data_IF_430084085747
#
_entry.id   IF_430084085747
#
_cell.length_a   1.000
_cell.length_b   1.000
_cell.length_c   1.000
_cell.angle_alpha   90.00
_cell.angle_beta   90.00
_cell.angle_gamma   90.00
#
_symmetry.space_group_name_H-M   'P 1'
#
loop_
_entity.id
_entity.type
_entity.pdbx_description
1 polymer ?
2 non-polymer ?
3 non-polymer ?
4 non-polymer ?
5 water ?
#
# COMPACT_ATOMS: atom_id res chain seq x y z
N UNK A 1 10.32 25.41 21.20
CA UNK A 1 9.83 24.44 20.21
C UNK A 1 10.80 24.28 19.03
N UNK A 2 11.46 23.13 18.97
CA UNK A 2 12.39 22.86 17.88
C UNK A 2 11.64 22.69 16.56
N UNK A 3 12.32 23.06 15.47
CA UNK A 3 11.75 22.94 14.14
C UNK A 3 12.80 22.39 13.18
N UNK A 4 12.34 21.75 12.12
CA UNK A 4 13.20 21.05 11.17
C UNK A 4 12.96 21.63 9.79
N UNK A 5 14.02 22.16 9.18
CA UNK A 5 13.98 22.70 7.82
C UNK A 5 12.81 23.68 7.66
N UNK A 6 12.85 24.73 8.45
CA UNK A 6 11.86 25.79 8.38
C UNK A 6 10.43 25.29 8.47
N UNK A 7 10.12 24.56 9.54
CA UNK A 7 8.76 24.07 9.75
C UNK A 7 8.63 23.64 11.20
N UNK A 8 7.63 24.19 11.90
CA UNK A 8 7.45 23.90 13.31
C UNK A 8 7.32 22.39 13.51
N UNK A 9 7.96 21.89 14.59
CA UNK A 9 7.92 20.47 14.93
C UNK A 9 7.89 20.37 16.46
N UNK A 10 6.73 20.70 17.03
CA UNK A 10 6.55 20.77 18.49
C UNK A 10 6.01 19.44 18.98
N UNK A 11 6.91 18.57 19.44
CA UNK A 11 6.53 17.25 19.94
C UNK A 11 6.99 17.01 21.37
N UNK A 12 7.82 17.88 21.93
CA UNK A 12 8.32 17.71 23.27
C UNK A 12 7.21 17.71 24.30
N UNK A 13 7.56 17.47 25.57
CA UNK A 13 8.93 17.20 26.03
C UNK A 13 9.38 15.75 25.84
N UNK A 14 8.45 14.86 25.50
CA UNK A 14 8.77 13.43 25.47
C UNK A 14 9.77 13.10 24.36
N UNK A 15 9.66 13.76 23.21
CA UNK A 15 10.47 13.45 22.05
C UNK A 15 11.37 14.64 21.72
N UNK A 16 12.66 14.37 21.58
CA UNK A 16 13.66 15.41 21.32
C UNK A 16 14.66 14.90 20.31
N UNK A 17 15.67 15.73 20.03
CA UNK A 17 16.76 15.37 19.12
C UNK A 17 16.20 14.97 17.75
N UNK A 18 15.54 15.92 17.10
CA UNK A 18 14.91 15.67 15.81
C UNK A 18 15.96 15.54 14.73
N UNK A 19 15.60 14.82 13.66
CA UNK A 19 16.43 14.70 12.47
C UNK A 19 15.51 14.42 11.28
N UNK A 20 15.73 15.15 10.20
CA UNK A 20 14.87 15.02 9.02
C UNK A 20 15.01 13.65 8.39
N UNK A 21 13.90 13.18 7.81
CA UNK A 21 13.89 11.93 7.05
C UNK A 21 13.31 12.21 5.67
N UNK A 22 12.02 12.53 5.62
CA UNK A 22 11.35 12.77 4.36
C UNK A 22 10.20 13.75 4.53
N UNK A 23 9.62 14.14 3.40
CA UNK A 23 8.53 15.09 3.37
C UNK A 23 7.51 14.63 2.35
N UNK A 24 6.22 14.64 2.75
CA UNK A 24 5.15 14.19 1.91
C UNK A 24 4.32 15.34 1.34
N UNK A 25 3.20 14.96 0.73
CA UNK A 25 2.32 15.93 0.11
C UNK A 25 1.66 16.84 1.13
N UNK A 26 1.61 16.44 2.40
CA UNK A 26 0.96 17.25 3.42
C UNK A 26 1.50 16.92 4.81
N UNK A 27 2.75 16.50 4.90
CA UNK A 27 3.35 16.18 6.18
C UNK A 27 4.85 16.00 6.06
N UNK A 28 5.48 15.81 7.21
CA UNK A 28 6.91 15.60 7.30
C UNK A 28 7.18 14.54 8.35
N UNK A 29 8.22 13.73 8.11
CA UNK A 29 8.62 12.66 9.03
C UNK A 29 10.04 12.95 9.50
N UNK A 30 10.26 12.84 10.80
CA UNK A 30 11.57 13.01 11.39
C UNK A 30 11.80 11.93 12.44
N UNK A 31 13.07 11.62 12.68
CA UNK A 31 13.45 10.70 13.74
C UNK A 31 13.69 11.50 15.03
N UNK A 32 13.18 10.98 16.13
CA UNK A 32 13.30 11.63 17.43
C UNK A 32 13.61 10.58 18.48
N UNK A 33 14.16 11.04 19.60
CA UNK A 33 14.50 10.17 20.73
C UNK A 33 13.36 10.21 21.74
N UNK A 34 12.83 9.03 22.07
CA UNK A 34 11.74 8.93 23.03
C UNK A 34 12.31 8.87 24.44
N UNK A 35 12.00 9.90 25.24
CA UNK A 35 12.55 9.98 26.59
C UNK A 35 11.89 8.99 27.55
N UNK A 36 10.70 8.49 27.22
CA UNK A 36 10.04 7.51 28.09
C UNK A 36 10.64 6.12 27.87
N UNK A 37 10.56 5.61 26.64
CA UNK A 37 11.10 4.30 26.31
C UNK A 37 12.58 4.33 25.97
N UNK A 38 13.19 5.53 25.88
CA UNK A 38 14.62 5.66 25.65
C UNK A 38 15.04 4.94 24.38
N UNK A 39 14.28 5.16 23.31
CA UNK A 39 14.59 4.60 22.00
C UNK A 39 14.12 5.61 20.95
N UNK A 40 14.84 5.66 19.83
CA UNK A 40 14.45 6.55 18.75
C UNK A 40 13.26 5.99 17.99
N UNK A 41 12.39 6.89 17.52
CA UNK A 41 11.17 6.54 16.82
C UNK A 41 11.04 7.44 15.60
N UNK A 42 9.97 7.23 14.84
CA UNK A 42 9.64 8.05 13.68
C UNK A 42 8.35 8.80 13.96
N UNK A 43 8.38 10.11 13.80
CA UNK A 43 7.22 10.97 14.04
C UNK A 43 6.84 11.62 12.72
N UNK A 44 5.58 11.48 12.34
CA UNK A 44 5.05 12.08 11.11
C UNK A 44 4.15 13.25 11.49
N UNK A 45 4.62 14.47 11.20
CA UNK A 45 3.79 15.64 11.36
C UNK A 45 2.83 15.75 10.18
N UNK A 46 1.57 15.99 10.47
CA UNK A 46 0.53 16.11 9.45
C UNK A 46 -0.13 17.47 9.61
N UNK A 47 -0.44 18.10 8.47
CA UNK A 47 -1.15 19.39 8.43
C UNK A 47 -2.23 19.28 7.37
N UNK A 48 -3.32 18.54 7.65
CA UNK A 48 -4.27 18.19 6.59
C UNK A 48 -5.54 19.01 6.60
N UNK A 49 -5.77 19.76 7.68
CA UNK A 49 -7.09 20.32 7.95
C UNK A 49 -7.53 21.34 6.91
N UNK A 50 -6.67 21.70 5.96
CA UNK A 50 -7.05 22.65 4.91
C UNK A 50 -7.63 21.98 3.68
N UNK A 51 -7.69 20.65 3.65
CA UNK A 51 -8.25 19.95 2.50
C UNK A 51 -8.98 18.70 2.99
N UNK A 52 -10.17 18.46 2.45
CA UNK A 52 -10.94 17.28 2.85
C UNK A 52 -10.18 16.01 2.52
N UNK A 53 -9.55 15.95 1.36
CA UNK A 53 -8.81 14.76 0.95
C UNK A 53 -7.79 14.37 2.01
N UNK A 54 -6.91 15.30 2.37
CA UNK A 54 -5.86 15.00 3.34
C UNK A 54 -6.44 14.60 4.69
N UNK A 55 -7.61 15.13 5.04
CA UNK A 55 -8.25 14.74 6.29
C UNK A 55 -8.75 13.30 6.22
N UNK A 56 -9.35 12.91 5.09
CA UNK A 56 -9.84 11.54 4.94
C UNK A 56 -8.69 10.55 5.04
N UNK A 57 -7.60 10.81 4.32
CA UNK A 57 -6.45 9.90 4.37
C UNK A 57 -5.89 9.80 5.78
N UNK A 58 -5.78 10.93 6.48
CA UNK A 58 -5.28 10.92 7.85
C UNK A 58 -6.17 10.05 8.74
N UNK A 59 -7.49 10.31 8.71
CA UNK A 59 -8.40 9.59 9.60
C UNK A 59 -8.42 8.10 9.30
N UNK A 60 -8.51 7.74 8.02
CA UNK A 60 -8.50 6.32 7.64
C UNK A 60 -7.28 5.61 8.23
N UNK A 61 -6.09 6.19 8.06
CA UNK A 61 -4.88 5.56 8.55
C UNK A 61 -4.89 5.42 10.06
N UNK A 62 -5.29 6.48 10.77
CA UNK A 62 -5.30 6.43 12.23
C UNK A 62 -6.23 5.33 12.72
N UNK A 63 -7.47 5.31 12.21
CA UNK A 63 -8.43 4.31 12.68
C UNK A 63 -7.95 2.90 12.40
N UNK A 64 -7.34 2.67 11.23
CA UNK A 64 -6.93 1.31 10.86
C UNK A 64 -5.73 0.88 11.69
N UNK A 65 -4.69 1.71 11.75
CA UNK A 65 -3.44 1.29 12.39
C UNK A 65 -3.56 1.20 13.90
N UNK A 66 -4.52 1.90 14.51
CA UNK A 66 -4.74 1.73 15.94
C UNK A 66 -5.38 0.37 16.23
N UNK A 67 -6.10 -0.19 15.28
CA UNK A 67 -6.73 -1.48 15.44
C UNK A 67 -5.86 -2.63 14.96
N UNK A 68 -4.82 -2.34 14.17
CA UNK A 68 -3.91 -3.36 13.67
C UNK A 68 -2.72 -3.52 14.59
N UNK A 69 -2.20 -4.74 14.64
CA UNK A 69 -0.99 -5.05 15.42
C UNK A 69 -0.34 -6.26 14.75
N UNK A 70 0.75 -6.01 14.01
CA UNK A 70 1.38 -7.05 13.22
C UNK A 70 2.82 -6.66 12.94
N UNK A 71 3.73 -7.63 13.01
CA UNK A 71 5.15 -7.35 12.88
C UNK A 71 5.49 -6.72 11.54
N UNK A 72 4.72 -7.03 10.49
CA UNK A 72 4.99 -6.55 9.15
C UNK A 72 4.10 -5.37 8.76
N UNK A 73 3.53 -4.67 9.75
CA UNK A 73 2.69 -3.50 9.50
C UNK A 73 3.13 -2.41 10.48
N UNK A 74 3.36 -1.21 9.94
CA UNK A 74 3.77 -0.10 10.80
C UNK A 74 2.70 0.16 11.83
N UNK A 75 3.13 0.55 13.03
CA UNK A 75 2.23 0.83 14.13
C UNK A 75 2.10 2.31 14.40
N UNK A 76 1.08 2.63 15.20
CA UNK A 76 0.91 3.94 15.81
C UNK A 76 0.97 3.73 17.30
N UNK A 77 2.05 4.19 17.93
CA UNK A 77 2.27 3.99 19.35
C UNK A 77 1.97 5.23 20.19
N UNK A 78 1.80 6.38 19.55
CA UNK A 78 1.49 7.61 20.28
C UNK A 78 1.08 8.67 19.28
N UNK A 79 0.23 9.60 19.72
CA UNK A 79 -0.23 10.70 18.89
C UNK A 79 -0.19 11.97 19.74
N UNK A 80 0.48 13.00 19.22
CA UNK A 80 0.62 14.28 19.89
C UNK A 80 -0.17 15.32 19.11
N UNK A 81 -0.86 16.20 19.83
CA UNK A 81 -1.58 17.30 19.22
C UNK A 81 -2.07 18.22 20.33
N UNK A 82 -2.61 19.38 19.93
CA UNK A 82 -3.01 20.38 20.89
C UNK A 82 -4.17 19.86 21.76
N UNK A 83 -4.29 20.36 23.00
CA UNK A 83 -5.34 19.86 23.89
C UNK A 83 -6.76 20.23 23.48
N UNK A 84 -6.92 21.16 22.54
CA UNK A 84 -8.25 21.59 22.10
C UNK A 84 -8.29 21.62 20.58
N UNK A 85 -9.48 21.40 20.02
CA UNK A 85 -9.65 21.43 18.58
C UNK A 85 -9.31 22.81 18.05
N UNK A 86 -9.61 23.86 18.81
CA UNK A 86 -9.30 25.21 18.36
C UNK A 86 -7.80 25.39 18.19
N UNK A 87 -7.00 24.82 19.09
CA UNK A 87 -5.55 24.96 19.05
C UNK A 87 -4.88 23.92 18.17
N UNK A 88 -5.60 22.89 17.73
CA UNK A 88 -4.99 21.82 16.93
C UNK A 88 -4.82 22.28 15.49
N UNK A 89 -3.58 22.58 15.11
CA UNK A 89 -3.25 22.93 13.73
C UNK A 89 -2.55 21.79 12.99
N UNK A 90 -1.89 20.90 13.73
CA UNK A 90 -1.19 19.77 13.13
C UNK A 90 -1.45 18.54 14.00
N UNK A 91 -1.04 17.39 13.47
CA UNK A 91 -1.14 16.12 14.19
C UNK A 91 0.16 15.37 14.00
N UNK A 92 0.72 14.86 15.10
CA UNK A 92 1.95 14.11 15.09
C UNK A 92 1.65 12.67 15.47
N UNK A 93 2.03 11.73 14.61
CA UNK A 93 1.83 10.30 14.84
C UNK A 93 3.19 9.66 15.01
N UNK A 94 3.37 8.91 16.10
CA UNK A 94 4.62 8.25 16.40
C UNK A 94 4.54 6.82 15.88
N UNK A 95 5.51 6.43 15.05
CA UNK A 95 5.48 5.13 14.38
C UNK A 95 6.87 4.51 14.42
N UNK A 96 6.98 3.30 13.89
CA UNK A 96 8.23 2.58 13.88
C UNK A 96 9.28 3.33 13.07
N UNK A 97 10.50 3.34 13.58
CA UNK A 97 11.65 3.90 12.87
C UNK A 97 12.36 2.79 12.11
N UNK A 98 12.66 3.05 10.83
CA UNK A 98 13.21 2.05 9.94
C UNK A 98 14.29 2.72 9.09
N UNK A 99 15.41 2.03 8.91
CA UNK A 99 16.59 2.65 8.31
C UNK A 99 16.36 3.01 6.85
N UNK A 100 15.73 2.13 6.08
CA UNK A 100 15.56 2.37 4.65
C UNK A 100 14.20 1.83 4.21
N UNK A 101 13.99 1.81 2.89
CA UNK A 101 12.78 1.24 2.31
C UNK A 101 13.16 0.59 0.98
N UNK A 102 12.21 -0.16 0.42
CA UNK A 102 12.51 -0.94 -0.78
C UNK A 102 12.75 -0.05 -1.99
N UNK A 103 12.14 1.13 -2.03
CA UNK A 103 12.41 2.06 -3.12
C UNK A 103 13.88 2.45 -3.14
N UNK A 104 14.43 2.81 -1.98
CA UNK A 104 15.85 3.17 -1.90
C UNK A 104 16.74 2.00 -2.28
N UNK A 105 16.48 0.83 -1.71
CA UNK A 105 17.32 -0.34 -1.97
C UNK A 105 17.38 -0.65 -3.45
N UNK A 106 16.23 -0.67 -4.12
CA UNK A 106 16.20 -1.05 -5.53
C UNK A 106 16.97 -0.08 -6.40
N UNK A 107 17.09 1.18 -5.96
CA UNK A 107 17.81 2.17 -6.76
C UNK A 107 19.29 1.81 -6.91
N UNK A 108 19.87 1.15 -5.91
CA UNK A 108 21.32 0.94 -5.89
C UNK A 108 21.75 -0.48 -5.56
N UNK A 109 20.90 -1.31 -4.95
CA UNK A 109 21.31 -2.62 -4.45
C UNK A 109 20.71 -3.73 -5.31
N UNK A 110 21.55 -4.62 -5.80
CA UNK A 110 21.08 -5.86 -6.39
C UNK A 110 20.62 -6.80 -5.28
N UNK A 111 19.45 -7.40 -5.46
CA UNK A 111 18.85 -8.28 -4.47
C UNK A 111 19.11 -9.73 -4.84
N UNK A 112 19.69 -10.48 -3.93
CA UNK A 112 19.83 -11.91 -4.13
C UNK A 112 18.45 -12.58 -4.06
N UNK A 113 18.37 -13.79 -4.61
CA UNK A 113 17.11 -14.51 -4.59
C UNK A 113 16.61 -14.69 -3.17
N UNK A 114 17.50 -15.04 -2.24
CA UNK A 114 17.11 -15.20 -0.85
C UNK A 114 16.46 -13.92 -0.32
N UNK A 115 17.02 -12.76 -0.65
CA UNK A 115 16.44 -11.49 -0.22
C UNK A 115 15.07 -11.29 -0.85
N UNK A 116 14.97 -11.50 -2.17
CA UNK A 116 13.68 -11.37 -2.86
C UNK A 116 12.66 -12.29 -2.22
N UNK A 117 13.05 -13.53 -1.95
CA UNK A 117 12.14 -14.48 -1.31
C UNK A 117 11.70 -13.99 0.06
N UNK A 118 12.64 -13.48 0.86
CA UNK A 118 12.31 -13.04 2.21
C UNK A 118 11.44 -11.79 2.19
N UNK A 119 11.75 -10.83 1.32
CA UNK A 119 10.91 -9.65 1.17
C UNK A 119 9.49 -10.04 0.79
N UNK A 120 9.34 -10.85 -0.24
CA UNK A 120 8.02 -11.24 -0.71
C UNK A 120 7.22 -11.91 0.40
N UNK A 121 7.88 -12.74 1.21
CA UNK A 121 7.18 -13.43 2.28
C UNK A 121 6.59 -12.45 3.27
N UNK A 122 7.40 -11.49 3.74
CA UNK A 122 6.92 -10.53 4.73
C UNK A 122 5.80 -9.66 4.18
N UNK A 123 5.93 -9.22 2.92
CA UNK A 123 4.85 -8.47 2.27
C UNK A 123 3.55 -9.25 2.35
N UNK A 124 3.58 -10.51 1.90
CA UNK A 124 2.37 -11.33 1.88
C UNK A 124 1.91 -11.70 3.28
N UNK A 125 2.84 -11.86 4.22
CA UNK A 125 2.45 -12.12 5.61
C UNK A 125 1.71 -10.93 6.18
N UNK A 126 2.21 -9.72 5.94
CA UNK A 126 1.48 -8.52 6.34
C UNK A 126 0.16 -8.40 5.62
N UNK A 127 0.17 -8.62 4.30
CA UNK A 127 -1.07 -8.49 3.54
C UNK A 127 -2.13 -9.49 4.00
N UNK A 128 -1.73 -10.70 4.40
CA UNK A 128 -2.69 -11.66 4.92
C UNK A 128 -3.48 -11.07 6.08
N UNK A 129 -2.78 -10.43 7.01
CA UNK A 129 -3.43 -9.81 8.16
C UNK A 129 -4.37 -8.70 7.71
N UNK A 130 -3.90 -7.84 6.80
CA UNK A 130 -4.72 -6.74 6.31
C UNK A 130 -6.01 -7.27 5.70
N UNK A 131 -5.89 -8.24 4.77
CA UNK A 131 -7.05 -8.78 4.09
C UNK A 131 -7.96 -9.57 5.03
N UNK A 132 -7.39 -10.19 6.07
CA UNK A 132 -8.21 -10.90 7.04
C UNK A 132 -9.10 -9.95 7.82
N UNK A 133 -8.72 -8.68 7.92
CA UNK A 133 -9.56 -7.65 8.52
C UNK A 133 -10.52 -7.04 7.50
N UNK A 134 -10.59 -7.60 6.29
CA UNK A 134 -11.45 -7.10 5.21
C UNK A 134 -11.03 -5.71 4.75
N UNK A 135 -9.74 -5.40 4.88
CA UNK A 135 -9.20 -4.11 4.50
C UNK A 135 -8.33 -4.26 3.26
N UNK A 136 -8.34 -3.23 2.42
CA UNK A 136 -7.49 -3.14 1.25
C UNK A 136 -6.49 -2.02 1.44
N UNK A 137 -5.22 -2.26 1.08
CA UNK A 137 -4.23 -1.20 1.19
C UNK A 137 -4.33 -0.21 0.03
N UNK A 138 -4.37 -0.72 -1.21
CA UNK A 138 -4.69 0.03 -2.42
C UNK A 138 -3.58 0.98 -2.86
N UNK A 139 -2.40 0.94 -2.24
CA UNK A 139 -1.28 1.75 -2.72
C UNK A 139 0.04 1.08 -2.40
N UNK A 140 0.07 -0.26 -2.45
CA UNK A 140 1.31 -0.98 -2.21
C UNK A 140 2.33 -0.64 -3.30
N UNK A 141 3.54 -0.29 -2.87
CA UNK A 141 4.65 0.02 -3.76
C UNK A 141 5.94 0.03 -2.96
N UNK A 142 7.10 0.00 -3.62
CA UNK A 142 8.36 -0.10 -2.85
C UNK A 142 8.55 1.00 -1.82
N UNK A 143 8.12 2.24 -2.11
CA UNK A 143 8.33 3.33 -1.16
C UNK A 143 7.48 3.19 0.09
N UNK A 144 6.43 2.36 0.05
CA UNK A 144 5.60 2.09 1.21
C UNK A 144 5.98 0.80 1.92
N UNK A 145 7.18 0.28 1.64
CA UNK A 145 7.69 -0.93 2.28
C UNK A 145 9.00 -0.55 2.96
N UNK A 146 8.96 -0.35 4.27
CA UNK A 146 10.13 0.05 5.03
C UNK A 146 10.91 -1.17 5.50
N UNK A 147 12.22 -0.98 5.68
CA UNK A 147 13.10 -2.06 6.12
C UNK A 147 14.13 -1.50 7.10
N UNK A 148 14.63 -2.37 7.97
CA UNK A 148 15.69 -2.04 8.91
C UNK A 148 16.99 -2.74 8.47
N UNK A 149 18.02 -2.66 9.32
CA UNK A 149 19.33 -3.17 8.94
C UNK A 149 19.36 -4.69 8.85
N UNK A 150 18.38 -5.38 9.43
CA UNK A 150 18.32 -6.83 9.36
C UNK A 150 17.22 -7.27 8.38
N UNK A 151 16.77 -6.32 7.56
CA UNK A 151 15.86 -6.61 6.46
C UNK A 151 14.48 -7.08 6.92
N UNK A 152 14.07 -6.62 8.15
CA UNK A 152 12.69 -6.79 8.61
C UNK A 152 11.83 -5.76 7.89
N UNK A 153 10.66 -6.18 7.40
CA UNK A 153 9.84 -5.37 6.53
C UNK A 153 8.55 -4.97 7.23
N UNK A 154 8.12 -3.73 7.01
CA UNK A 154 6.86 -3.22 7.54
C UNK A 154 6.15 -2.41 6.47
N UNK A 155 4.85 -2.68 6.29
CA UNK A 155 4.03 -1.94 5.34
C UNK A 155 3.52 -0.67 6.01
N UNK A 156 3.58 0.45 5.30
CA UNK A 156 3.16 1.74 5.84
C UNK A 156 2.25 2.46 4.84
N UNK A 157 1.79 3.64 5.25
CA UNK A 157 0.91 4.49 4.45
C UNK A 157 -0.41 3.80 4.12
N UNK A 158 -1.40 3.94 5.00
CA UNK A 158 -2.73 3.41 4.76
C UNK A 158 -3.73 4.53 4.43
N UNK A 159 -3.24 5.60 3.81
CA UNK A 159 -4.10 6.73 3.50
C UNK A 159 -5.19 6.40 2.50
N UNK A 160 -4.91 5.49 1.56
CA UNK A 160 -5.87 5.09 0.55
C UNK A 160 -6.55 3.77 0.89
N UNK A 161 -6.41 3.27 2.11
CA UNK A 161 -7.00 2.00 2.48
C UNK A 161 -8.51 2.13 2.63
N UNK A 162 -9.22 1.04 2.30
CA UNK A 162 -10.66 1.00 2.40
C UNK A 162 -11.08 -0.41 2.82
N UNK A 163 -12.35 -0.52 3.21
CA UNK A 163 -12.95 -1.82 3.48
C UNK A 163 -13.34 -2.44 2.15
N UNK A 164 -13.05 -3.73 1.98
CA UNK A 164 -13.41 -4.42 0.75
C UNK A 164 -14.91 -4.29 0.48
N UNK A 165 -15.26 -4.18 -0.80
CA UNK A 165 -16.65 -3.99 -1.21
C UNK A 165 -16.82 -4.55 -2.62
N UNK A 166 -16.69 -5.87 -2.78
CA UNK A 166 -16.73 -6.45 -4.13
C UNK A 166 -18.05 -6.27 -4.84
N UNK A 167 -19.16 -6.07 -4.13
CA UNK A 167 -20.45 -5.91 -4.78
C UNK A 167 -20.59 -4.56 -5.48
N UNK A 168 -19.74 -3.59 -5.14
CA UNK A 168 -19.80 -2.26 -5.73
C UNK A 168 -18.47 -1.90 -6.37
N UNK A 169 -17.85 -2.87 -7.04
CA UNK A 169 -16.54 -2.67 -7.66
C UNK A 169 -16.63 -2.28 -9.13
N UNK A 170 -17.76 -2.53 -9.78
CA UNK A 170 -17.88 -2.25 -11.21
C UNK A 170 -18.00 -0.76 -11.46
N UNK A 171 -17.45 -0.33 -12.59
CA UNK A 171 -17.51 1.06 -13.03
C UNK A 171 -17.24 1.09 -14.53
N UNK A 172 -17.33 2.28 -15.11
CA UNK A 172 -17.18 2.46 -16.53
C UNK A 172 -15.73 2.41 -17.00
N UNK A 173 -15.56 2.71 -18.29
CA UNK A 173 -14.26 2.64 -18.94
C UNK A 173 -13.51 3.95 -18.72
N UNK A 174 -12.23 3.84 -18.36
CA UNK A 174 -11.37 5.00 -18.12
C UNK A 174 -11.87 5.83 -16.94
N UNK A 175 -12.26 5.17 -15.86
CA UNK A 175 -12.64 5.87 -14.65
C UNK A 175 -11.40 6.27 -13.87
N UNK A 176 -11.34 7.55 -13.48
CA UNK A 176 -10.18 8.09 -12.82
C UNK A 176 -9.85 7.30 -11.54
N UNK A 177 -8.58 7.34 -11.15
CA UNK A 177 -8.08 6.57 -10.04
C UNK A 177 -6.95 7.33 -9.37
N UNK A 178 -6.78 7.11 -8.07
CA UNK A 178 -5.84 7.88 -7.25
C UNK A 178 -4.51 7.15 -7.07
N UNK A 179 -4.57 5.85 -6.76
CA UNK A 179 -3.36 5.13 -6.39
C UNK A 179 -2.28 5.23 -7.46
N UNK A 180 -1.06 4.87 -7.07
CA UNK A 180 0.10 5.06 -7.94
C UNK A 180 -0.06 4.27 -9.23
N UNK A 181 0.26 4.92 -10.36
CA UNK A 181 -0.07 4.39 -11.67
C UNK A 181 0.64 3.07 -11.94
N UNK A 182 1.96 3.04 -11.75
CA UNK A 182 2.75 1.88 -12.16
C UNK A 182 2.28 0.58 -11.51
N UNK A 183 1.50 0.65 -10.44
CA UNK A 183 1.10 -0.54 -9.70
C UNK A 183 -0.41 -0.79 -9.77
N UNK A 184 -1.10 -0.15 -10.71
CA UNK A 184 -2.54 -0.34 -10.87
C UNK A 184 -2.82 -1.59 -11.69
N UNK A 185 -3.77 -2.40 -11.21
CA UNK A 185 -4.18 -3.58 -11.96
C UNK A 185 -4.87 -3.16 -13.27
N UNK A 186 -4.86 -4.02 -14.28
CA UNK A 186 -5.45 -3.62 -15.57
C UNK A 186 -6.93 -3.31 -15.49
N UNK A 187 -7.67 -3.98 -14.61
CA UNK A 187 -9.11 -3.76 -14.52
C UNK A 187 -9.45 -2.35 -14.01
N UNK A 188 -8.50 -1.66 -13.38
CA UNK A 188 -8.76 -0.28 -12.94
C UNK A 188 -9.10 0.60 -14.13
N UNK A 189 -8.35 0.44 -15.23
CA UNK A 189 -8.58 1.24 -16.42
C UNK A 189 -9.76 0.73 -17.26
N UNK A 190 -10.32 -0.42 -16.92
CA UNK A 190 -11.39 -1.04 -17.70
C UNK A 190 -12.74 -0.97 -17.03
N UNK A 191 -12.87 -1.46 -15.79
CA UNK A 191 -14.19 -1.58 -15.19
C UNK A 191 -14.18 -1.81 -13.68
N UNK A 192 -13.14 -1.37 -12.99
CA UNK A 192 -12.98 -1.65 -11.57
C UNK A 192 -12.71 -0.36 -10.79
N UNK A 193 -13.33 -0.25 -9.62
CA UNK A 193 -13.06 0.84 -8.68
C UNK A 193 -11.95 0.50 -7.69
N UNK A 194 -11.45 -0.73 -7.70
CA UNK A 194 -10.43 -1.13 -6.75
C UNK A 194 -10.96 -1.45 -5.37
N UNK A 195 -12.12 -2.10 -5.30
CA UNK A 195 -12.74 -2.46 -4.01
C UNK A 195 -12.61 -3.94 -3.71
N UNK A 196 -11.71 -4.65 -4.39
CA UNK A 196 -11.50 -6.07 -4.17
C UNK A 196 -10.05 -6.34 -3.80
N UNK A 197 -9.85 -7.41 -3.01
CA UNK A 197 -8.51 -7.76 -2.55
C UNK A 197 -7.56 -8.06 -3.70
N UNK A 198 -8.08 -8.35 -4.89
CA UNK A 198 -7.23 -8.72 -6.02
C UNK A 198 -6.39 -7.55 -6.53
N UNK A 199 -6.75 -6.30 -6.21
CA UNK A 199 -5.93 -5.19 -6.69
C UNK A 199 -4.65 -5.07 -5.87
N UNK A 200 -4.68 -5.45 -4.59
CA UNK A 200 -3.45 -5.48 -3.81
C UNK A 200 -2.50 -6.56 -4.34
N UNK A 201 -3.04 -7.73 -4.69
CA UNK A 201 -2.20 -8.81 -5.20
C UNK A 201 -1.47 -8.37 -6.46
N UNK A 202 -2.17 -7.66 -7.36
CA UNK A 202 -1.50 -7.17 -8.56
C UNK A 202 -0.32 -6.29 -8.19
N UNK A 203 -0.52 -5.34 -7.27
CA UNK A 203 0.56 -4.47 -6.85
C UNK A 203 1.74 -5.28 -6.31
N UNK A 204 1.47 -6.30 -5.50
CA UNK A 204 2.56 -7.15 -4.99
C UNK A 204 3.27 -7.81 -6.15
N UNK A 205 2.53 -8.27 -7.16
CA UNK A 205 3.15 -8.84 -8.34
C UNK A 205 4.08 -7.86 -9.03
N UNK A 206 3.65 -6.60 -9.17
CA UNK A 206 4.52 -5.59 -9.76
C UNK A 206 5.76 -5.40 -8.90
N UNK A 207 5.61 -5.45 -7.58
CA UNK A 207 6.77 -5.28 -6.70
C UNK A 207 7.73 -6.44 -6.86
N UNK A 208 7.21 -7.66 -6.99
CA UNK A 208 8.08 -8.83 -7.20
C UNK A 208 8.88 -8.68 -8.49
N UNK A 209 8.20 -8.33 -9.59
CA UNK A 209 8.90 -8.13 -10.85
C UNK A 209 9.97 -7.06 -10.72
N UNK A 210 9.69 -6.01 -9.94
CA UNK A 210 10.66 -4.93 -9.80
C UNK A 210 11.87 -5.38 -8.98
N UNK A 211 11.65 -6.24 -7.98
CA UNK A 211 12.76 -6.79 -7.23
C UNK A 211 13.65 -7.68 -8.08
N UNK A 212 13.10 -8.28 -9.14
CA UNK A 212 13.87 -9.20 -9.96
C UNK A 212 14.81 -8.50 -10.92
N UNK A 213 14.50 -7.26 -11.32
CA UNK A 213 15.27 -6.55 -12.32
C UNK A 213 15.68 -5.14 -11.91
N UNK A 214 15.27 -4.66 -10.73
CA UNK A 214 15.60 -3.32 -10.27
C UNK A 214 15.03 -2.26 -11.21
N UNK A 215 13.83 -2.49 -11.71
CA UNK A 215 13.15 -1.48 -12.52
C UNK A 215 11.67 -1.84 -12.62
N UNK A 216 10.77 -0.86 -12.60
CA UNK A 216 9.33 -1.19 -12.66
C UNK A 216 8.99 -1.93 -13.94
N UNK A 217 8.10 -2.91 -13.82
CA UNK A 217 7.73 -3.73 -14.97
C UNK A 217 6.77 -3.01 -15.90
N UNK A 218 5.87 -2.19 -15.35
CA UNK A 218 4.86 -1.48 -16.14
C UNK A 218 4.95 0.02 -15.86
N UNK A 219 5.99 0.68 -16.38
CA UNK A 219 6.16 2.13 -16.13
C UNK A 219 5.35 3.00 -17.09
N UNK A 220 4.04 3.06 -16.87
CA UNK A 220 3.17 3.87 -17.71
C UNK A 220 3.40 5.35 -17.46
N UNK A 221 3.44 6.12 -18.55
CA UNK A 221 3.65 7.56 -18.46
C UNK A 221 2.35 8.34 -18.28
N UNK A 222 1.20 7.72 -18.56
CA UNK A 222 -0.08 8.37 -18.34
C UNK A 222 -1.14 7.27 -18.21
N UNK A 223 -2.38 7.70 -17.94
CA UNK A 223 -3.46 6.80 -17.55
C UNK A 223 -3.55 5.58 -18.45
N UNK A 224 -3.91 5.78 -19.73
CA UNK A 224 -4.18 4.63 -20.59
C UNK A 224 -2.91 3.90 -20.99
N UNK A 225 -1.76 4.61 -21.01
CA UNK A 225 -0.49 3.95 -21.32
C UNK A 225 -0.18 2.86 -20.31
N UNK A 226 -0.69 2.97 -19.08
CA UNK A 226 -0.48 1.92 -18.10
C UNK A 226 -1.08 0.60 -18.57
N UNK A 227 -2.27 0.64 -19.15
CA UNK A 227 -2.89 -0.58 -19.66
C UNK A 227 -2.11 -1.14 -20.83
N UNK A 228 -1.65 -0.29 -21.74
CA UNK A 228 -0.92 -0.78 -22.91
C UNK A 228 0.40 -1.42 -22.51
N UNK A 229 1.03 -0.92 -21.44
CA UNK A 229 2.22 -1.59 -20.92
C UNK A 229 1.89 -3.00 -20.44
N UNK A 230 0.80 -3.13 -19.68
CA UNK A 230 0.41 -4.44 -19.15
C UNK A 230 0.14 -5.40 -20.29
N UNK A 231 -0.64 -4.96 -21.28
CA UNK A 231 -0.95 -5.83 -22.41
C UNK A 231 0.27 -6.12 -23.27
N UNK A 232 1.28 -5.25 -23.24
CA UNK A 232 2.49 -5.51 -24.00
C UNK A 232 3.24 -6.75 -23.53
N UNK A 233 3.08 -7.11 -22.26
CA UNK A 233 3.77 -8.27 -21.69
C UNK A 233 2.83 -9.45 -21.52
N UNK A 234 1.61 -9.22 -21.03
CA UNK A 234 0.67 -10.32 -20.86
C UNK A 234 0.10 -10.82 -22.18
N UNK A 235 0.09 -9.98 -23.21
CA UNK A 235 -0.54 -10.34 -24.47
C UNK A 235 -2.03 -10.05 -24.46
N UNK A 236 -2.64 -10.33 -25.60
CA UNK A 236 -4.07 -10.06 -25.76
C UNK A 236 -4.87 -10.91 -24.77
N UNK A 237 -5.88 -10.34 -24.11
CA UNK A 237 -6.71 -11.16 -23.22
C UNK A 237 -7.44 -12.25 -24.02
N UNK A 238 -7.61 -13.40 -23.39
CA UNK A 238 -8.32 -14.50 -24.02
C UNK A 238 -9.81 -14.16 -24.15
N UNK A 239 -10.49 -14.91 -25.02
CA UNK A 239 -11.93 -14.71 -25.18
C UNK A 239 -12.66 -14.87 -23.85
N UNK A 240 -12.22 -15.82 -23.03
CA UNK A 240 -12.85 -16.02 -21.73
C UNK A 240 -12.73 -14.78 -20.85
N UNK A 241 -11.51 -14.22 -20.76
CA UNK A 241 -11.31 -13.03 -19.95
C UNK A 241 -12.06 -11.83 -20.52
N UNK A 242 -12.17 -11.73 -21.85
CA UNK A 242 -12.92 -10.63 -22.44
C UNK A 242 -14.41 -10.73 -22.10
N UNK A 243 -14.95 -11.94 -22.08
CA UNK A 243 -16.38 -12.09 -21.80
C UNK A 243 -16.75 -11.65 -20.40
N UNK A 244 -15.79 -11.66 -19.46
CA UNK A 244 -16.05 -11.16 -18.12
C UNK A 244 -16.18 -9.65 -18.07
N UNK A 245 -15.76 -8.95 -19.11
CA UNK A 245 -15.86 -7.49 -19.19
C UNK A 245 -17.11 -7.18 -20.00
N UNK A 246 -18.20 -6.90 -19.29
CA UNK A 246 -19.48 -6.66 -19.96
C UNK A 246 -19.57 -5.24 -20.49
N UNK A 247 -18.90 -4.29 -19.84
CA UNK A 247 -18.92 -2.91 -20.31
C UNK A 247 -18.43 -2.86 -21.75
N UNK A 248 -19.24 -2.30 -22.65
CA UNK A 248 -18.95 -2.38 -24.07
C UNK A 248 -17.76 -1.51 -24.45
N UNK A 249 -17.67 -0.29 -23.89
CA UNK A 249 -16.54 0.57 -24.21
C UNK A 249 -15.22 -0.08 -23.82
N UNK A 250 -15.20 -0.74 -22.65
CA UNK A 250 -13.98 -1.44 -22.23
C UNK A 250 -13.68 -2.61 -23.15
N UNK A 251 -14.68 -3.46 -23.42
CA UNK A 251 -14.45 -4.63 -24.25
C UNK A 251 -14.06 -4.23 -25.67
N UNK A 252 -14.74 -3.23 -26.24
CA UNK A 252 -14.47 -2.88 -27.63
C UNK A 252 -13.10 -2.21 -27.77
N UNK A 253 -12.63 -1.51 -26.74
CA UNK A 253 -11.26 -0.99 -26.80
C UNK A 253 -10.27 -2.13 -26.89
N UNK A 254 -10.42 -3.15 -26.03
CA UNK A 254 -9.53 -4.30 -26.09
C UNK A 254 -9.61 -5.00 -27.44
N UNK A 255 -10.81 -5.08 -28.00
CA UNK A 255 -10.99 -5.76 -29.29
C UNK A 255 -10.38 -4.97 -30.44
N UNK A 256 -10.24 -3.66 -30.30
CA UNK A 256 -9.67 -2.83 -31.35
C UNK A 256 -8.14 -2.96 -31.45
N UNK A 257 -7.49 -3.54 -30.45
CA UNK A 257 -6.04 -3.62 -30.44
C UNK A 257 -5.56 -4.79 -31.28
N UNK A 258 -4.42 -4.64 -31.96
CA UNK A 258 -3.83 -5.79 -32.65
C UNK A 258 -3.50 -6.90 -31.68
N UNK A 259 -3.47 -8.12 -32.20
CA UNK A 259 -3.08 -9.27 -31.38
C UNK A 259 -1.64 -9.13 -30.94
N UNK A 260 -1.41 -9.32 -29.64
CA UNK A 260 -0.07 -9.29 -29.05
C UNK A 260 0.15 -10.56 -28.26
N UNK A 261 1.28 -11.21 -28.49
CA UNK A 261 1.58 -12.46 -27.81
C UNK A 261 2.11 -12.21 -26.40
N UNK A 262 1.98 -13.24 -25.56
CA UNK A 262 2.52 -13.18 -24.21
C UNK A 262 4.05 -13.17 -24.26
N UNK A 263 4.65 -12.23 -23.54
CA UNK A 263 6.09 -12.21 -23.36
C UNK A 263 6.45 -13.19 -22.25
N UNK A 264 7.23 -14.23 -22.51
CA UNK A 264 7.48 -15.23 -21.45
C UNK A 264 8.32 -14.64 -20.34
N UNK A 265 7.96 -15.01 -19.11
CA UNK A 265 8.63 -14.44 -17.94
C UNK A 265 10.12 -14.75 -17.93
N UNK A 266 10.49 -15.94 -18.42
CA UNK A 266 11.89 -16.34 -18.40
C UNK A 266 12.73 -15.53 -19.39
N UNK A 267 12.10 -14.92 -20.39
CA UNK A 267 12.82 -14.00 -21.28
C UNK A 267 12.97 -12.63 -20.64
N UNK A 268 11.94 -12.17 -19.93
CA UNK A 268 12.03 -10.89 -19.23
C UNK A 268 13.01 -10.94 -18.07
N UNK A 269 13.06 -12.07 -17.37
CA UNK A 269 13.87 -12.24 -16.17
C UNK A 269 14.69 -13.51 -16.32
N UNK A 270 15.78 -13.45 -17.11
CA UNK A 270 16.55 -14.67 -17.38
C UNK A 270 17.24 -15.27 -16.17
N UNK A 271 17.48 -14.48 -15.12
CA UNK A 271 18.22 -14.93 -13.96
C UNK A 271 17.34 -15.26 -12.76
N UNK A 272 16.02 -15.13 -12.90
CA UNK A 272 15.12 -15.33 -11.78
C UNK A 272 14.90 -16.81 -11.50
N UNK A 273 14.59 -17.13 -10.26
CA UNK A 273 14.22 -18.49 -9.89
C UNK A 273 12.95 -18.90 -10.62
N UNK A 274 12.90 -20.17 -11.04
CA UNK A 274 11.76 -20.64 -11.81
C UNK A 274 10.47 -20.61 -11.00
N UNK A 275 10.54 -20.97 -9.72
CA UNK A 275 9.36 -20.91 -8.87
C UNK A 275 8.91 -19.47 -8.64
N UNK A 276 9.85 -18.52 -8.57
CA UNK A 276 9.48 -17.12 -8.43
C UNK A 276 8.65 -16.65 -9.62
N UNK A 277 9.02 -17.08 -10.84
CA UNK A 277 8.31 -16.64 -12.03
C UNK A 277 6.94 -17.31 -12.13
N UNK A 278 6.79 -18.52 -11.62
CA UNK A 278 5.49 -19.16 -11.60
C UNK A 278 4.53 -18.40 -10.69
N UNK A 279 5.00 -18.00 -9.50
CA UNK A 279 4.16 -17.21 -8.61
C UNK A 279 3.89 -15.82 -9.18
N UNK A 280 4.88 -15.23 -9.85
CA UNK A 280 4.68 -13.95 -10.50
C UNK A 280 3.55 -14.04 -11.53
N UNK A 281 3.58 -15.10 -12.35
CA UNK A 281 2.54 -15.28 -13.35
C UNK A 281 1.16 -15.31 -12.71
N UNK A 282 1.04 -15.95 -11.54
CA UNK A 282 -0.25 -16.07 -10.87
C UNK A 282 -0.70 -14.77 -10.22
N UNK A 283 0.24 -13.94 -9.77
CA UNK A 283 -0.12 -12.64 -9.21
C UNK A 283 -0.45 -11.63 -10.30
N UNK A 284 0.21 -11.73 -11.45
CA UNK A 284 -0.04 -10.82 -12.57
C UNK A 284 -0.96 -11.48 -13.60
N UNK A 285 -2.04 -12.09 -13.12
CA UNK A 285 -3.07 -12.62 -14.00
C UNK A 285 -4.00 -11.49 -14.42
N UNK A 286 -4.31 -11.43 -15.72
CA UNK A 286 -5.18 -10.38 -16.23
C UNK A 286 -6.55 -10.43 -15.55
N UNK A 287 -7.17 -11.59 -15.52
CA UNK A 287 -8.51 -11.72 -14.94
C UNK A 287 -8.41 -11.65 -13.42
N UNK A 288 -8.98 -10.64 -12.76
CA UNK A 288 -8.85 -10.55 -11.30
C UNK A 288 -9.51 -11.70 -10.57
N UNK A 289 -10.49 -12.39 -11.17
CA UNK A 289 -11.13 -13.51 -10.51
C UNK A 289 -10.26 -14.76 -10.52
N UNK A 290 -9.35 -14.88 -11.49
CA UNK A 290 -8.40 -15.99 -11.52
C UNK A 290 -7.09 -15.66 -10.80
N UNK A 291 -6.87 -14.40 -10.46
CA UNK A 291 -5.65 -13.98 -9.79
C UNK A 291 -5.53 -14.69 -8.44
N UNK A 292 -4.30 -15.04 -8.07
CA UNK A 292 -4.06 -15.79 -6.84
C UNK A 292 -4.39 -14.90 -5.63
N UNK A 293 -4.85 -15.53 -4.56
CA UNK A 293 -5.13 -14.85 -3.30
C UNK A 293 -3.93 -14.94 -2.36
N UNK A 294 -3.95 -14.08 -1.34
CA UNK A 294 -2.77 -13.90 -0.50
C UNK A 294 -2.40 -15.20 0.22
N UNK A 295 -3.41 -15.88 0.78
CA UNK A 295 -3.12 -17.14 1.48
C UNK A 295 -2.61 -18.20 0.52
N UNK A 296 -3.19 -18.25 -0.68
CA UNK A 296 -2.70 -19.15 -1.71
C UNK A 296 -1.25 -18.82 -2.08
N UNK A 297 -0.92 -17.53 -2.16
CA UNK A 297 0.43 -17.12 -2.50
C UNK A 297 1.42 -17.56 -1.43
N UNK A 298 1.04 -17.44 -0.16
CA UNK A 298 1.96 -17.81 0.91
C UNK A 298 2.28 -19.31 0.87
N UNK A 299 1.38 -20.11 0.32
CA UNK A 299 1.56 -21.55 0.21
C UNK A 299 2.26 -21.97 -1.08
N UNK A 300 2.60 -21.02 -1.96
CA UNK A 300 3.27 -21.36 -3.20
C UNK A 300 4.66 -21.94 -2.93
N UNK A 301 5.10 -22.91 -3.73
CA UNK A 301 6.40 -23.54 -3.47
C UNK A 301 7.55 -22.56 -3.32
N UNK A 302 7.52 -21.43 -4.02
CA UNK A 302 8.63 -20.48 -3.96
C UNK A 302 8.88 -20.01 -2.53
N UNK A 303 7.85 -20.01 -1.68
CA UNK A 303 7.96 -19.53 -0.31
C UNK A 303 8.00 -20.67 0.70
N UNK A 304 8.35 -21.88 0.27
CA UNK A 304 8.27 -23.04 1.15
C UNK A 304 9.20 -22.94 2.34
N UNK A 305 10.33 -22.23 2.19
CA UNK A 305 11.27 -22.11 3.30
C UNK A 305 10.71 -21.29 4.45
N UNK A 306 9.68 -20.47 4.20
CA UNK A 306 9.08 -19.63 5.23
C UNK A 306 7.64 -19.97 5.57
N UNK A 307 6.93 -20.66 4.69
CA UNK A 307 5.50 -20.85 4.88
C UNK A 307 5.22 -21.58 6.19
N UNK A 308 4.37 -20.98 7.02
CA UNK A 308 3.93 -21.55 8.28
C UNK A 308 2.62 -20.87 8.67
N UNK A 309 1.47 -21.41 8.26
CA UNK A 309 0.20 -20.69 8.49
C UNK A 309 -0.11 -20.47 9.96
N UNK A 310 0.47 -21.26 10.87
CA UNK A 310 0.26 -21.02 12.29
C UNK A 310 1.04 -19.80 12.79
N UNK A 311 2.09 -19.40 12.06
CA UNK A 311 2.88 -18.22 12.39
C UNK A 311 2.60 -17.07 11.42
N UNK A 312 1.37 -17.03 10.89
CA UNK A 312 0.93 -15.99 9.96
C UNK A 312 -0.42 -15.50 10.44
N UNK A 313 -0.44 -14.67 11.49
CA UNK A 313 -1.70 -14.39 12.17
C UNK A 313 -2.67 -13.56 11.35
N UNK A 314 -3.93 -13.61 11.77
CA UNK A 314 -5.00 -12.84 11.15
C UNK A 314 -5.58 -11.88 12.19
N UNK A 315 -6.38 -10.94 11.71
CA UNK A 315 -7.04 -10.00 12.60
C UNK A 315 -8.13 -10.71 13.41
N UNK A 316 -8.37 -10.20 14.61
CA UNK A 316 -9.34 -10.83 15.51
C UNK A 316 -10.78 -10.57 15.09
N UNK A 317 -11.02 -9.54 14.28
CA UNK A 317 -12.37 -9.25 13.81
C UNK A 317 -12.27 -8.37 12.58
N UNK A 318 -13.23 -8.45 11.66
CA UNK A 318 -13.19 -7.59 10.48
C UNK A 318 -13.33 -6.13 10.84
N UNK A 319 -12.82 -5.27 9.97
CA UNK A 319 -12.88 -3.83 10.17
C UNK A 319 -14.18 -3.28 9.59
N UNK A 320 -14.65 -2.18 10.17
CA UNK A 320 -15.89 -1.54 9.73
C UNK A 320 -15.85 -0.08 10.15
N UNK A 321 -15.94 0.82 9.17
CA UNK A 321 -16.01 2.24 9.47
C UNK A 321 -17.36 2.58 10.08
N UNK A 322 -17.34 3.48 11.07
CA UNK A 322 -18.59 3.90 11.71
C UNK A 322 -19.44 4.73 10.76
N UNK A 323 -18.82 5.40 9.79
CA UNK A 323 -19.55 6.21 8.82
C UNK A 323 -18.71 6.34 7.56
N UNK A 324 -19.39 6.59 6.45
CA UNK A 324 -18.70 6.77 5.16
C UNK A 324 -17.96 8.11 5.17
N UNK A 325 -16.64 8.04 4.97
CA UNK A 325 -15.79 9.22 5.01
C UNK A 325 -15.63 9.87 3.64
N UNK A 326 -16.35 9.39 2.63
CA UNK A 326 -16.22 9.93 1.27
C UNK A 326 -16.96 11.24 1.09
N UNK A 327 -17.98 11.52 1.91
CA UNK A 327 -18.79 12.74 1.79
C UNK A 327 -18.93 13.36 3.19
N UNK A 328 -17.83 13.90 3.69
CA UNK A 328 -17.83 14.62 4.97
C UNK A 328 -16.94 15.84 4.81
N UNK A 329 -17.36 16.99 5.33
CA UNK A 329 -16.54 18.21 5.17
C UNK A 329 -15.28 18.14 6.03
N UNK A 330 -14.28 18.92 5.60
CA UNK A 330 -13.01 18.96 6.33
C UNK A 330 -13.21 19.39 7.78
N UNK A 331 -14.25 20.18 8.06
CA UNK A 331 -14.48 20.62 9.44
C UNK A 331 -14.87 19.46 10.33
N UNK A 332 -15.85 18.64 9.89
CA UNK A 332 -16.28 17.51 10.71
C UNK A 332 -15.18 16.46 10.82
N UNK A 333 -14.40 16.27 9.76
CA UNK A 333 -13.28 15.32 9.83
C UNK A 333 -12.28 15.73 10.90
N UNK A 334 -12.07 17.04 11.09
CA UNK A 334 -11.17 17.49 12.15
C UNK A 334 -11.68 17.03 13.51
N UNK A 335 -12.99 17.08 13.72
CA UNK A 335 -13.57 16.61 14.98
C UNK A 335 -13.30 15.13 15.18
N UNK A 336 -13.61 14.32 14.16
CA UNK A 336 -13.38 12.87 14.27
C UNK A 336 -11.91 12.56 14.54
N UNK A 337 -11.01 13.27 13.85
CA UNK A 337 -9.59 13.11 14.14
C UNK A 337 -9.29 13.48 15.58
N UNK A 338 -9.92 14.54 16.08
CA UNK A 338 -9.71 14.94 17.48
C UNK A 338 -10.17 13.85 18.44
N UNK A 339 -11.29 13.20 18.12
CA UNK A 339 -11.81 12.14 18.99
C UNK A 339 -10.92 10.91 18.96
N UNK A 340 -10.54 10.47 17.76
CA UNK A 340 -9.73 9.26 17.63
C UNK A 340 -8.38 9.38 18.31
N UNK A 341 -7.90 10.60 18.55
CA UNK A 341 -6.60 10.84 19.16
C UNK A 341 -6.69 11.20 20.63
N UNK A 342 -7.90 11.24 21.20
CA UNK A 342 -8.06 11.70 22.58
C UNK A 342 -7.38 10.76 23.58
N UNK A 343 -7.39 9.45 23.31
CA UNK A 343 -6.87 8.50 24.28
C UNK A 343 -5.38 8.66 24.54
N UNK A 344 -4.67 9.40 23.69
CA UNK A 344 -3.23 9.57 23.82
C UNK A 344 -2.84 10.84 24.57
N UNK A 345 -3.81 11.68 24.93
CA UNK A 345 -3.49 12.90 25.66
C UNK A 345 -3.14 12.56 27.11
N UNK A 346 -2.31 13.39 27.75
CA UNK A 346 -1.94 13.09 29.15
C UNK A 346 -3.13 12.96 30.07
N UNK A 347 -4.15 13.79 29.90
CA UNK A 347 -5.34 13.73 30.73
C UNK A 347 -6.29 12.61 30.31
X LIG B 1 -3.18 9.25 -13.98
X LIG B 1 -2.77 7.94 -14.47
X LIG B 1 -3.71 10.04 -15.08
X LIG B 1 -4.19 9.10 -12.95
X LIG B 1 -2.00 9.92 -13.43
X LIG C 1 -12.77 -12.75 0.73
X LIG C 1 -13.82 -13.73 0.52
X LIG C 1 -11.66 -13.02 -0.18
X LIG C 1 -13.28 -11.42 0.48
X LIG C 1 -12.28 -12.85 2.11
X LIG D 1 3.55 11.56 -13.60
X LIG D 1 4.02 11.07 -14.90
X LIG D 1 3.41 10.44 -12.68
X LIG D 1 4.51 12.51 -13.06
X LIG D 1 2.26 12.21 -13.77
X LIG E 1 6.93 5.83 -7.34
X LIG E 1 6.06 5.66 -8.47
X LIG E 1 6.26 6.71 -6.30
X LIG E 1 6.98 6.63 -5.06
X LIG E 1 7.87 6.28 -7.65
X LIG E 1 7.16 4.85 -6.90
X LIG E 1 6.49 5.09 -9.12
X LIG E 1 6.25 7.75 -6.65
X LIG E 1 5.23 6.39 -6.14
X LIG E 1 6.55 7.19 -4.40
X LIG F 1 17.56 -14.26 4.64
X LIG F 1 18.42 -13.88 3.56
X LIG F 1 17.75 -15.74 4.96
X LIG F 1 16.99 -16.09 6.12
X LIG F 1 16.51 -14.07 4.37
X LIG F 1 17.79 -13.66 5.52
X LIG F 1 18.29 -12.94 3.36
X LIG F 1 17.43 -16.34 4.11
X LIG F 1 18.81 -15.94 5.13
X LIG F 1 17.12 -17.03 6.32
X LIG G 1 21.73 -1.13 -9.30
X LIG G 1 20.35 -0.97 -9.66
X LIG G 1 22.21 -2.52 -9.71
X LIG G 1 21.35 -3.51 -9.12
X LIG G 1 21.85 -0.99 -8.23
X LIG G 1 22.33 -0.37 -9.81
X LIG G 1 20.05 -0.09 -9.41
X LIG G 1 23.24 -2.66 -9.36
X LIG G 1 22.19 -2.60 -10.79
X LIG G 1 21.67 -4.39 -9.38
X LIG H 1 8.88 10.28 4.79
X LIG H 1 9.82 8.80 5.12
X LIG H 1 10.68 8.30 4.17
X LIG H 1 10.86 9.00 2.83
X LIG H 1 9.59 8.98 2.11
X LIG H 1 9.83 8.58 0.73
X LIG H 1 8.49 8.42 0.01
X LIG H 1 7.48 8.52 0.63
X LIG H 1 8.44 8.18 -1.36
X LIG H 1 9.67 7.91 -1.98
X LIG H 1 9.47 7.63 -3.46
X LIG H 1 9.66 8.14 6.33
X LIG H 1 10.38 6.98 6.59
X LIG H 1 11.25 6.49 5.63
X LIG H 1 11.41 7.15 4.42
X LIG H 1 10.26 6.22 7.91
X LIG H 1 9.14 5.95 8.66
X LIG H 1 9.53 5.27 9.73
X LIG H 1 10.89 5.08 9.66
X LIG H 1 11.33 5.67 8.55
X LIG H 1 7.69 6.36 8.41
X LIG H 1 7.07 6.53 7.23
X LIG H 1 5.77 6.88 7.49
X LIG H 1 5.60 6.92 8.84
X LIG H 1 6.79 6.59 9.41
X LIG H 1 4.68 7.18 6.47
X LIG H 1 3.55 7.28 6.82
X LIG H 1 5.02 7.38 5.08
X LIG H 1 3.99 7.69 4.11
X LIG H 1 4.52 7.38 2.71
X LIG H 1 5.25 6.19 2.74
X LIG H 1 3.63 9.17 4.22
X LIG H 1 4.63 10.10 4.45
X LIG H 1 4.29 11.44 4.56
X LIG H 1 5.58 12.65 4.85
X LIG H 1 2.98 11.85 4.43
X LIG H 1 2.65 13.17 4.53
X LIG H 1 1.98 10.91 4.20
X LIG H 1 2.31 9.57 4.09
X LIG H 1 11.54 8.56 2.31
X LIG H 1 11.11 9.93 2.98
X LIG H 1 9.22 9.78 2.13
X LIG H 1 10.36 9.27 0.28
X LIG H 1 10.31 7.74 0.71
X LIG H 1 10.09 7.14 -1.55
X LIG H 1 10.26 8.69 -1.87
X LIG H 1 9.07 6.75 -3.57
X LIG H 1 8.87 8.30 -3.84
X LIG H 1 10.32 7.65 -3.92
X LIG H 1 9.08 8.47 6.98
X LIG H 1 11.74 5.72 5.80
X LIG H 1 11.99 6.81 3.78
X LIG H 1 9.01 4.99 10.36
X LIG H 1 12.21 5.69 8.26
X LIG H 1 7.45 6.43 6.39
X LIG H 1 4.87 7.12 9.25
X LIG H 1 6.95 6.54 10.32
X LIG H 1 5.84 7.32 4.83
X LIG H 1 3.21 7.14 4.29
X LIG H 1 3.77 7.29 2.10
X LIG H 1 5.09 8.11 2.42
X LIG H 1 4.99 5.68 2.10
X LIG H 1 5.51 9.83 4.53
X LIG H 1 1.09 11.18 4.11
X LIG H 1 1.64 8.94 3.94
#
# INVERSE_FOLDING_TARGET
PEMVRGQVFDVGPRYTNLSYIGEGAYGMVCSAYDNVNKVRVAIKKISPFEHQTYCQRTLREIKILLRFRHENIIGINDIIRAPTIEQMKDVYIVQDLMETDLYKLLKTQHLSNDHICYFLYQILRGLKYIHSANVLHRDLKPSNLLLNTTCDLKICDFGLARVADPDHDHTGFLTEYVATRWYRAPEIMLNSKGYTKSIDIWSVGCILAEMLSNRPIFPGKHYLDQLNHILGILGSPSQEDLNCIINLKARNYLLSLPHKNKVPWNRLFPNADSKALDLLDKMLTFNPHKRIEVEQALAHPYLEQYYDPSDEPIAEAPFKFDMELDDLPKEKLKELIFEETARFQPG
SO4 S O1 O2 O3 O4
SO4 S O1 O2 O3 O4
SO4 S O1 O2 O3 O4
EDO C1 O1 C2 O2 H11 H12 HO1 H21 H22 HO2
EDO C1 O1 C2 O2 H11 H12 HO1 H21 H22 HO2
EDO C1 O1 C2 O2 H11 H12 HO1 H21 H22 HO2
EK6 CL2 C27 C6 C5 N1 C4 C3 O2 O1 C2 C1 C26 C9 C8 C7 C10 C12 N3 N2 C11 C13 C25 C15 N4 C14 C16 O3 N5 C17 C18 O4 C19 C24 C23 CL1 C22 F C21 C20 H1 H2 H3 H5 H6 H7 H8 H9 H10 H11 H12 H13 H14 H15 H16 H17 H18 H19 H20 H21 H22 H23 H24 H25 H26 H27
#
